data_IF_487476457570
#
_entry.id   IF_487476457570
#
_cell.length_a   1.000
_cell.length_b   1.000
_cell.length_c   1.000
_cell.angle_alpha   90.00
_cell.angle_beta   90.00
_cell.angle_gamma   90.00
#
_symmetry.space_group_name_H-M   'P 1'
#
loop_
_entity.id
_entity.type
_entity.pdbx_description
1 polymer ?
#
# COMPACT_ATOMS: atom_id res chain seq x y z
N UNK A 1 11.47 -7.51 12.57
CA UNK A 1 10.43 -7.63 11.98
C UNK A 1 11.03 -9.00 10.38
N UNK A 2 10.35 -9.17 9.87
CA UNK A 2 10.69 -9.78 8.46
C UNK A 2 9.27 -9.37 7.59
N UNK A 3 9.39 -9.05 6.67
CA UNK A 3 8.62 -8.75 5.30
C UNK A 3 8.64 -9.72 4.06
N UNK A 4 7.70 -10.76 3.63
CA UNK A 4 7.53 -11.66 2.61
C UNK A 4 6.98 -10.36 1.39
N UNK A 5 7.37 -10.17 0.31
CA UNK A 5 6.29 -9.85 -0.71
C UNK A 5 5.57 -10.77 -1.26
N UNK A 6 4.31 -10.47 -1.46
CA UNK A 6 3.58 -11.64 -1.88
C UNK A 6 3.06 -11.79 -3.25
N UNK A 7 2.94 -10.36 -3.71
CA UNK A 7 2.06 -9.82 -5.07
C UNK A 7 3.16 -8.70 -5.33
N UNK A 8 3.63 -8.44 -6.57
CA UNK A 8 4.40 -7.51 -7.49
C UNK A 8 3.74 -7.82 -8.86
N UNK A 9 4.35 -6.74 -9.75
CA UNK A 9 4.47 -6.35 -11.17
C UNK A 9 5.53 -7.81 -11.58
N UNK A 10 6.64 -7.88 -10.99
CA UNK A 10 7.74 -8.80 -10.86
C UNK A 10 7.56 -10.37 -9.94
N UNK A 11 8.56 -11.31 -10.36
CA UNK A 11 8.31 -12.37 -9.34
C UNK A 11 9.70 -13.25 -9.46
N UNK A 12 10.19 -14.11 -8.43
CA UNK A 12 11.23 -14.90 -8.78
C UNK A 12 10.59 -16.12 -9.43
N UNK A 13 11.72 -16.77 -10.06
CA UNK A 13 11.24 -18.17 -10.59
C UNK A 13 10.59 -18.73 -9.30
N UNK A 14 9.52 -19.20 -10.36
CA UNK A 14 8.16 -20.28 -9.78
C UNK A 14 7.11 -19.63 -9.00
N UNK A 15 7.09 -18.26 -8.96
CA UNK A 15 6.11 -17.60 -8.80
C UNK A 15 5.53 -17.07 -9.51
N UNK A 16 4.02 -16.62 -9.38
CA UNK A 16 3.43 -15.65 -10.14
C UNK A 16 3.73 -14.49 -10.07
N UNK A 17 3.64 -13.31 -11.20
CA UNK A 17 3.11 -11.79 -10.59
C UNK A 17 1.75 -11.27 -11.46
N UNK A 18 1.66 -10.40 -10.96
CA UNK A 18 -0.03 -9.32 -11.53
C UNK A 18 0.38 -7.97 -11.13
N UNK A 19 -0.56 -6.94 -11.54
CA UNK A 19 -0.47 -5.83 -11.54
C UNK A 19 -1.18 -5.45 -10.08
N UNK A 20 -0.33 -5.29 -8.79
CA UNK A 20 -1.43 -5.11 -7.55
C UNK A 20 0.05 -5.58 -6.78
N UNK A 21 -0.34 -5.46 -5.61
CA UNK A 21 0.43 -5.57 -4.26
C UNK A 21 -0.47 -6.43 -3.55
N UNK A 22 0.57 -7.12 -2.62
CA UNK A 22 0.54 -7.53 -1.43
C UNK A 22 1.66 -8.09 -0.51
N UNK A 23 1.66 -8.07 0.32
CA UNK A 23 3.13 -8.46 1.51
C UNK A 23 2.46 -9.21 2.88
N UNK A 24 3.46 -9.59 3.47
CA UNK A 24 3.21 -10.51 4.97
C UNK A 24 4.29 -9.99 5.55
N UNK A 25 3.45 -9.60 6.62
CA UNK A 25 4.45 -8.58 7.64
C UNK A 25 4.60 -9.80 9.14
N UNK A 26 5.79 -10.09 9.39
CA UNK A 26 5.85 -10.63 10.69
C UNK A 26 6.53 -10.13 11.35
N UNK A 27 6.07 -9.87 12.80
CA UNK A 27 6.68 -9.08 13.74
C UNK A 27 6.66 -10.07 15.15
N UNK A 28 7.44 -9.53 15.93
CA UNK A 28 7.29 -10.18 17.53
C UNK A 28 5.75 -9.97 18.14
N UNK A 29 4.82 -9.28 17.39
CA UNK A 29 3.21 -9.34 17.96
C UNK A 29 2.42 -9.86 17.35
N UNK A 30 2.47 -9.62 16.11
CA UNK A 30 1.60 -9.96 15.26
C UNK A 30 2.12 -10.87 13.71
N UNK A 31 1.11 -11.21 12.87
CA UNK A 31 1.49 -11.66 11.53
C UNK A 31 0.30 -10.75 10.86
N UNK A 32 0.44 -9.48 9.94
CA UNK A 32 0.00 -9.10 9.46
C UNK A 32 -0.09 -9.23 7.68
N UNK A 33 -1.33 -9.31 7.40
CA UNK A 33 -1.37 -9.52 5.76
C UNK A 33 -2.05 -7.93 4.98
N UNK A 34 -0.83 -6.97 4.40
CA UNK A 34 -1.04 -5.88 4.04
C UNK A 34 -1.48 -6.07 2.55
N UNK A 35 -3.02 -5.96 1.93
CA UNK A 35 -3.10 -5.99 1.05
C UNK A 35 -3.36 -6.95 0.30
N UNK A 36 -4.02 -7.82 -0.83
CA UNK A 36 -4.52 -8.93 -1.05
C UNK A 36 -4.12 -9.32 -2.88
N UNK A 37 -3.67 -8.11 -3.09
CA UNK A 37 -3.75 -8.07 -4.97
C UNK A 37 -4.62 -7.83 -5.79
N UNK A 38 -4.43 -8.21 -7.02
CA UNK A 38 -6.29 -7.83 -8.05
C UNK A 38 -6.92 -9.48 -8.03
N UNK A 39 -6.18 -10.43 -7.07
CA UNK A 39 -6.67 -11.85 -7.30
C UNK A 39 -6.27 -12.84 -6.51
N UNK A 40 -7.12 -13.93 -6.45
CA UNK A 40 -6.10 -15.12 -5.43
C UNK A 40 -4.60 -15.08 -5.88
N UNK A 41 -3.55 -14.83 -6.45
CA UNK A 41 -2.72 -14.55 -6.81
C UNK A 41 -1.49 -14.86 -5.61
N UNK A 42 -1.81 -13.95 -4.83
CA UNK A 42 -1.07 -14.04 -3.09
C UNK A 42 -0.68 -15.11 -2.16
N UNK A 43 -2.25 -15.89 -2.46
CA UNK A 43 -2.80 -16.54 -1.71
C UNK A 43 -2.01 -18.31 -2.46
N UNK A 44 -1.52 -18.33 -4.04
CA UNK A 44 -1.03 -19.48 -4.23
C UNK A 44 0.07 -19.28 -4.57
N UNK A 45 1.01 -17.87 -4.01
CA UNK A 45 2.44 -17.49 -3.83
C UNK A 45 2.50 -17.91 -2.55
N UNK A 46 1.91 -17.84 -1.77
CA UNK A 46 1.71 -18.24 -0.32
C UNK A 46 2.30 -19.63 -0.03
N UNK A 47 1.38 -20.08 -0.80
CA UNK A 47 1.43 -21.42 -0.93
C UNK A 47 2.84 -22.16 -1.52
N UNK A 48 2.67 -21.29 -2.66
CA UNK A 48 4.48 -22.17 -3.38
C UNK A 48 5.51 -21.61 -2.29
N UNK A 49 5.50 -20.66 -1.13
CA UNK A 49 6.68 -20.10 -0.35
C UNK A 49 6.45 -20.83 1.35
N UNK A 50 5.94 -21.93 1.05
CA UNK A 50 5.33 -22.50 2.22
C UNK A 50 4.64 -21.56 3.41
N UNK A 51 3.86 -21.16 3.44
CA UNK A 51 3.46 -19.58 4.27
C UNK A 51 2.35 -19.99 4.14
N UNK A 52 1.28 -20.47 5.31
CA UNK A 52 0.10 -20.58 5.94
C UNK A 52 -0.43 -19.16 6.15
N UNK A 53 -1.72 -19.24 5.44
CA UNK A 53 -2.52 -17.70 5.55
C UNK A 53 -3.48 -17.57 6.63
N UNK A 54 -3.51 -18.76 6.79
CA UNK A 54 -4.64 -19.59 8.15
C UNK A 54 -4.21 -18.74 9.35
N UNK A 55 -2.58 -18.46 9.73
CA UNK A 55 -1.96 -17.71 11.02
C UNK A 55 -2.00 -16.08 10.60
N UNK A 56 -2.79 -15.73 9.73
CA UNK A 56 -2.37 -14.32 9.58
C UNK A 56 -3.27 -13.89 10.71
N UNK A 57 -3.10 -13.11 11.43
CA UNK A 57 -3.81 -12.75 12.38
C UNK A 57 -4.48 -11.07 12.65
N UNK A 58 -4.20 -10.19 11.38
CA UNK A 58 -4.83 -9.35 10.99
C UNK A 58 -4.68 -8.91 9.34
N UNK A 59 -5.36 -8.48 8.66
CA UNK A 59 -5.39 -8.00 7.52
C UNK A 59 -5.92 -6.43 7.29
N UNK A 60 -4.95 -5.54 6.78
CA UNK A 60 -4.81 -3.95 6.12
C UNK A 60 -5.17 -3.65 4.69
N UNK A 61 -6.04 -3.24 4.91
CA UNK A 61 -6.26 -2.84 3.55
C UNK A 61 -5.66 -1.12 3.42
N UNK A 62 -4.32 -1.21 2.23
CA UNK A 62 -4.03 0.25 2.12
C UNK A 62 -4.72 1.51 1.64
N UNK A 63 -5.25 1.05 0.69
CA UNK A 63 -6.69 1.53 0.10
C UNK A 63 -7.56 1.10 -0.81
N UNK A 64 -8.69 1.91 -1.44
CA UNK A 64 -10.04 1.20 -2.07
C UNK A 64 -9.74 0.92 -3.00
N UNK A 65 -8.22 0.24 -4.11
CA UNK A 65 -8.49 0.34 -5.08
C UNK A 65 -8.27 -1.42 -5.10
N UNK A 66 -8.95 -1.72 -6.39
CA UNK A 66 -9.37 -3.45 -7.02
C UNK A 66 -7.83 -3.92 -6.83
N UNK A 67 -6.63 -3.90 -7.49
CA UNK A 67 -5.88 -4.32 -7.05
C UNK A 67 -4.85 -4.32 -5.64
N UNK A 68 -5.85 -4.22 -4.86
CA UNK A 68 -4.76 -4.10 -4.00
C UNK A 68 -6.26 -4.86 -2.67
N UNK A 69 -7.69 -4.85 -3.42
CA UNK A 69 -8.68 -5.39 -2.22
C UNK A 69 -9.57 -6.74 -2.91
N UNK A 70 -9.00 -6.88 -4.16
CA UNK A 70 -10.07 -8.02 -4.99
C UNK A 70 -9.20 -9.31 -4.33
N UNK A 71 -8.25 -9.50 -4.37
CA UNK A 71 -8.14 -10.96 -3.33
C UNK A 71 -8.32 -11.57 -1.93
N UNK A 72 -9.15 -10.59 -1.20
CA UNK A 72 -9.88 -10.52 -0.03
C UNK A 72 -10.79 -11.62 0.06
N UNK A 73 -11.34 -11.88 -0.98
CA UNK A 73 -12.71 -12.84 -0.97
C UNK A 73 -11.89 -14.29 -0.57
N UNK A 74 -10.97 -14.98 -1.81
CA UNK A 74 -9.82 -15.98 -1.08
C UNK A 74 -9.57 -16.12 -0.14
N UNK A 75 -9.01 -14.52 0.47
CA UNK A 75 -8.23 -14.80 1.98
C UNK A 75 -9.53 -15.01 3.13
N UNK A 76 -10.54 -14.76 2.99
CA UNK A 76 -11.46 -14.97 4.08
C UNK A 76 -12.39 -16.58 4.06
N UNK A 77 -11.68 -17.17 2.57
CA UNK A 77 -12.20 -18.47 2.42
C UNK A 77 -11.39 -19.42 2.89
N UNK A 78 -9.54 -19.04 3.74
CA UNK A 78 -8.79 -19.83 4.27
C UNK A 78 -8.43 -19.09 5.62
N UNK A 79 -8.69 -17.95 5.96
CA UNK A 79 -8.85 -17.79 7.25
C UNK A 79 -10.02 -16.86 7.83
N UNK A 80 -10.35 -17.66 8.70
CA UNK A 80 -11.81 -17.51 9.56
C UNK A 80 -11.59 -16.48 10.84
N UNK A 81 -11.00 -15.86 11.29
CA UNK A 81 -10.72 -15.23 12.66
C UNK A 81 -9.94 -13.39 12.02
N UNK A 82 -8.74 -13.54 10.99
CA UNK A 82 -7.98 -12.44 11.62
C UNK A 82 -9.34 -10.84 10.50
N UNK A 83 -9.42 -10.01 11.39
CA UNK A 83 -10.06 -8.88 10.99
C UNK A 83 -9.66 -8.00 10.28
N UNK A 84 -10.11 -7.52 8.73
CA UNK A 84 -10.21 -6.63 7.85
C UNK A 84 -10.12 -4.90 8.56
N UNK A 85 -8.92 -4.45 8.75
CA UNK A 85 -8.53 -2.91 9.18
C UNK A 85 -8.83 -1.83 7.75
N UNK A 86 -10.21 -1.15 7.52
CA UNK A 86 -10.15 -0.29 6.62
C UNK A 86 -10.30 1.35 7.10
N UNK A 87 -9.71 2.17 6.40
CA UNK A 87 -10.02 3.81 7.27
C UNK A 87 -11.68 3.48 6.89
N UNK A 88 -12.61 4.51 7.01
CA UNK A 88 -13.83 4.93 7.39
C UNK A 88 -14.32 5.21 6.41
N UNK A 89 -14.14 5.89 5.65
CA UNK A 89 -13.75 6.33 4.23
C UNK A 89 -13.85 5.48 2.92
N UNK A 90 -13.45 4.15 3.05
CA UNK A 90 -12.97 3.07 2.29
C UNK A 90 -14.79 2.61 1.90
N UNK A 91 -14.96 3.41 0.89
CA UNK A 91 -16.15 2.63 -0.08
C UNK A 91 -15.89 2.14 -1.56
N UNK A 92 -16.57 1.48 -2.14
CA UNK A 92 -16.71 0.77 -3.08
C UNK A 92 -17.37 2.17 -4.50
N UNK A 93 -16.29 3.37 -4.38
CA UNK A 93 -16.47 4.61 -5.06
C UNK A 93 -15.42 4.53 -5.80
N UNK A 94 -14.44 4.73 -6.40
CA UNK A 94 -13.30 4.57 -6.83
C UNK A 94 -13.29 4.25 -8.23
N UNK A 95 -12.91 5.80 -9.14
CA UNK A 95 -12.91 5.63 -10.87
C UNK A 95 -11.76 6.59 -11.12
N UNK A 96 -11.37 5.61 -12.70
CA UNK A 96 -10.37 6.84 -13.49
C UNK A 96 -10.43 6.71 -14.61
N UNK A 97 -10.05 8.11 -15.50
CA UNK A 97 -9.89 8.16 -16.67
C UNK A 97 -8.40 8.14 -16.99
N UNK A 98 -7.21 7.80 -16.33
CA UNK A 98 -5.78 7.94 -16.69
C UNK A 98 -5.27 7.05 -17.98
N UNK A 99 -6.52 6.11 -18.55
CA UNK A 99 -6.55 4.99 -19.79
C UNK A 99 -7.06 5.64 -20.61
N UNK A 100 -7.70 6.92 -20.46
CA UNK A 100 -8.61 7.38 -21.65
C UNK A 100 -10.18 7.46 -21.26
N UNK A 101 -10.58 6.30 -21.31
CA UNK A 101 -12.33 6.16 -21.15
C UNK A 101 -12.52 6.08 -19.27
N UNK A 102 -13.73 6.50 -18.47
CA UNK A 102 -13.90 6.17 -17.11
C UNK A 102 -14.08 4.84 -17.12
N UNK A 103 -13.29 4.90 -15.62
CA UNK A 103 -13.89 2.86 -15.66
C UNK A 103 -13.58 2.96 -14.25
N UNK A 104 -14.58 2.26 -13.15
CA UNK A 104 -14.36 1.38 -11.95
C UNK A 104 -13.07 0.94 -11.82
N UNK A 105 -12.24 1.21 -10.82
CA UNK A 105 -11.36 0.79 -10.24
C UNK A 105 -11.46 0.50 -8.52
N UNK A 106 -12.27 0.93 -8.01
CA UNK A 106 -12.70 0.44 -6.77
C UNK A 106 -12.65 -1.38 -6.10
N UNK A 107 -12.67 -1.57 -5.11
CA UNK A 107 -12.82 -2.62 -4.83
C UNK A 107 -13.88 -3.20 -5.18
N UNK A 108 -13.94 -4.85 -5.49
CA UNK A 108 -15.07 -5.52 -6.02
C UNK A 108 -16.12 -5.16 -4.92
N UNK A 109 -17.28 -4.89 -6.27
CA UNK A 109 -18.66 -4.65 -5.58
C UNK A 109 -19.03 -5.65 -4.81
N UNK A 110 -19.94 -5.40 -3.58
CA UNK A 110 -20.51 -6.25 -2.64
C UNK A 110 -19.59 -6.76 -1.61
N UNK A 111 -18.47 -6.61 -2.10
CA UNK A 111 -17.04 -7.23 -1.08
C UNK A 111 -17.09 -7.09 0.19
N UNK A 112 -17.68 -5.43 0.40
CA UNK A 112 -17.66 -4.75 1.74
C UNK A 112 -18.59 -5.26 2.30
N UNK A 113 -20.23 -5.25 1.93
CA UNK A 113 -21.71 -5.75 2.44
C UNK A 113 -21.44 -7.29 2.75
N UNK A 114 -20.66 -8.32 1.71
CA UNK A 114 -20.55 -9.27 2.23
C UNK A 114 -19.55 -10.05 3.14
N UNK A 115 -18.82 -9.09 3.29
CA UNK A 115 -17.51 -9.16 4.73
C UNK A 115 -17.53 -8.29 5.58
N UNK A 116 -18.91 -7.45 6.12
CA UNK A 116 -19.00 -6.36 6.93
C UNK A 116 -18.83 -7.04 8.19
N UNK A 117 -18.95 -8.50 9.24
CA UNK A 117 -18.77 -8.79 10.04
C UNK A 117 -16.76 -9.52 10.27
N UNK A 118 -16.55 -9.58 9.58
CA UNK A 118 -14.83 -9.28 9.25
C UNK A 118 -13.97 -7.82 9.06
N UNK A 119 -14.85 -6.75 9.19
CA UNK A 119 -14.44 -5.57 8.77
C UNK A 119 -14.67 -4.53 9.87
N UNK A 120 -13.38 -3.81 10.50
CA UNK A 120 -13.55 -3.21 11.47
C UNK A 120 -12.70 -1.78 10.39
N UNK A 121 -13.65 -0.68 10.97
CA UNK A 121 -13.83 0.85 10.14
C UNK A 121 -12.65 1.66 11.37
N UNK A 122 -12.03 1.74 10.99
CA UNK A 122 -10.67 3.29 11.47
C UNK A 122 -10.89 4.50 11.06
N UNK A 123 -10.88 5.44 12.54
CA UNK A 123 -11.14 6.76 11.89
C UNK A 123 -9.67 7.20 12.24
N UNK A 124 -8.77 7.31 10.84
CA UNK A 124 -7.43 8.25 11.37
C UNK A 124 -6.09 7.29 11.37
N UNK A 125 -5.83 7.77 13.02
CA UNK A 125 -5.09 6.91 13.47
C UNK A 125 -5.20 5.78 14.67
N UNK A 126 -4.80 4.23 14.07
CA UNK A 126 -4.69 3.28 15.43
C UNK A 126 -3.57 2.28 15.60
N UNK A 127 -3.86 2.44 17.15
CA UNK A 127 -2.55 0.97 17.26
C UNK A 127 -3.39 0.04 17.33
N UNK A 128 -3.23 -1.39 16.70
CA UNK A 128 -3.85 -2.79 16.20
C UNK A 128 -3.18 -3.56 17.21
N UNK A 129 -1.77 -3.46 17.00
CA UNK A 129 -1.28 -4.76 18.09
C UNK A 129 -0.10 -3.51 18.49
N UNK A 130 0.85 -4.54 19.76
CA UNK A 130 2.01 -3.94 20.09
C UNK A 130 2.78 -3.52 19.07
N UNK A 131 3.29 -1.99 18.64
CA UNK A 131 4.22 -1.55 17.47
C UNK A 131 3.54 -2.05 16.53
N UNK A 132 1.94 -1.80 15.92
CA UNK A 132 1.91 -1.43 14.30
C UNK A 132 0.67 -0.35 14.92
N UNK A 133 0.67 0.28 14.00
CA UNK A 133 -0.08 1.46 13.60
C UNK A 133 -0.92 1.27 12.46
N UNK A 134 -1.70 1.98 11.99
CA UNK A 134 -2.31 2.35 10.95
C UNK A 134 -2.53 4.11 11.45
N UNK A 135 -2.04 4.88 9.79
CA UNK A 135 -2.17 6.14 10.19
C UNK A 135 -3.06 6.44 9.13
N UNK A 136 -3.77 7.14 9.07
CA UNK A 136 -4.89 7.47 7.94
C UNK A 136 -4.24 9.06 7.72
N UNK A 137 -4.54 9.30 6.37
CA UNK A 137 -4.26 11.28 5.80
C UNK A 137 -5.37 11.95 7.23
N UNK A 138 -4.20 13.40 7.13
CA UNK A 138 -4.99 14.14 7.67
C UNK A 138 -4.80 15.78 7.39
N UNK A 139 -3.98 15.62 6.33
CA UNK A 139 -3.79 16.64 5.12
C UNK A 139 -4.71 16.86 4.09
N UNK A 140 -5.18 18.73 4.44
CA UNK A 140 -5.81 19.01 3.25
C UNK A 140 -5.92 19.51 2.24
N UNK A 141 -6.94 18.82 1.02
CA UNK A 141 -6.18 19.20 -0.24
C UNK A 141 -6.16 18.48 -1.39
N UNK A 142 -5.66 16.95 -1.06
CA UNK A 142 -5.34 15.91 -1.45
C UNK A 142 -6.01 15.52 -2.95
N UNK A 143 -7.52 16.34 -2.45
CA UNK A 143 -8.36 16.15 -3.65
C UNK A 143 -8.01 16.50 -5.07
N UNK A 144 -6.79 17.45 -5.18
CA UNK A 144 -6.32 18.68 -6.56
C UNK A 144 -4.75 17.57 -6.68
N UNK A 145 -4.63 16.83 -6.23
CA UNK A 145 -3.65 15.61 -6.65
C UNK A 145 -4.18 14.32 -6.97
N UNK A 146 -5.73 13.57 -6.82
CA UNK A 146 -6.27 13.05 -6.93
C UNK A 146 -7.05 13.76 -8.67
N UNK A 147 -7.59 14.91 -8.92
CA UNK A 147 -7.83 15.05 -10.16
C UNK A 147 -6.25 15.05 -11.21
N UNK A 148 -5.30 15.27 -10.96
CA UNK A 148 -4.18 15.43 -11.27
C UNK A 148 -3.48 14.07 -12.05
N UNK A 149 -3.52 13.20 -11.22
CA UNK A 149 -3.31 11.65 -11.80
C UNK A 149 -4.77 11.26 -12.25
N UNK A 150 -6.32 12.04 -12.06
CA UNK A 150 -6.86 10.88 -13.22
C UNK A 150 -7.77 10.31 -12.21
N UNK A 151 -7.42 10.35 -10.74
CA UNK A 151 -8.12 9.18 -9.84
C UNK A 151 -9.55 10.07 -9.26
N UNK A 152 -10.73 9.47 -9.14
CA UNK A 152 -12.07 9.82 -8.87
C UNK A 152 -12.93 9.31 -7.96
N UNK A 153 -13.12 9.93 -6.61
CA UNK A 153 -14.55 9.60 -6.45
C UNK A 153 -15.64 9.46 -7.04
N UNK A 154 -16.63 8.69 -6.95
CA UNK A 154 -18.21 8.89 -7.23
C UNK A 154 -19.14 8.92 -6.08
N UNK A 155 -19.80 10.64 -6.14
CA UNK A 155 -20.31 10.72 -5.12
C UNK A 155 -22.01 11.04 -5.57
N UNK A 156 -22.64 11.51 -4.85
CA UNK A 156 -24.60 11.33 -5.31
C UNK A 156 -24.41 12.94 -6.14
N UNK A 157 -23.36 13.94 -6.18
CA UNK A 157 -23.50 15.14 -6.91
C UNK A 157 -22.56 14.91 -8.63
N UNK A 158 -22.18 13.37 -8.16
CA UNK A 158 -20.81 12.74 -9.44
C UNK A 158 -19.77 12.41 -9.21
N UNK A 159 -18.94 12.51 -10.16
CA UNK A 159 -17.56 12.73 -10.15
C UNK A 159 -16.83 14.00 -9.59
N UNK A 160 -16.20 13.76 -7.93
CA UNK A 160 -15.01 14.65 -7.13
C UNK A 160 -13.60 14.27 -7.70
N UNK A 161 -12.48 15.24 -7.40
CA UNK A 161 -10.83 14.33 -7.22
C UNK A 161 -11.02 13.21 -5.84
N UNK A 162 -10.05 12.57 -6.42
CA UNK A 162 -10.38 11.68 -4.76
C UNK A 162 -9.29 12.28 -3.64
N UNK A 163 -9.78 12.62 -2.49
CA UNK A 163 -8.81 12.91 -1.48
C UNK A 163 -8.03 12.69 -0.51
N UNK A 164 -8.42 10.78 -1.14
CA UNK A 164 -7.52 9.63 -0.33
C UNK A 164 -7.83 9.57 0.45
N UNK A 165 -9.15 9.86 1.75
CA UNK A 165 -9.59 9.40 2.75
C UNK A 165 -9.69 8.15 3.10
N UNK A 166 -9.68 7.41 2.10
CA UNK A 166 -9.52 5.64 2.13
C UNK A 166 -8.40 5.22 2.77
N UNK A 167 -6.78 5.88 1.86
CA UNK A 167 -5.79 5.98 2.21
C UNK A 167 -5.10 5.58 3.23
N UNK A 168 -4.40 4.69 3.93
CA UNK A 168 -3.71 4.80 5.09
C UNK A 168 -2.12 3.65 4.72
N UNK A 169 -1.44 4.51 5.78
CA UNK A 169 -0.15 3.51 6.00
C UNK A 169 0.11 2.92 7.53
N UNK A 170 0.40 1.54 6.83
CA UNK A 170 0.99 0.44 8.22
C UNK A 170 2.12 0.95 8.68
N UNK A 171 2.19 1.28 9.89
CA UNK A 171 3.62 1.82 10.59
C UNK A 171 4.14 0.78 11.83
N UNK A 172 5.28 0.30 11.72
CA UNK A 172 5.67 -0.76 12.56
C UNK A 172 6.76 0.08 13.27
N UNK A 173 6.80 0.15 14.25
CA UNK A 173 7.84 0.64 15.33
C UNK A 173 8.73 -0.35 15.28
N UNK A 174 10.45 -0.35 15.20
CA UNK A 174 11.20 -0.79 15.34
C UNK A 174 12.32 -0.29 16.52
N UNK A 175 13.12 -1.13 16.77
CA UNK A 175 14.69 -0.62 17.63
C UNK A 175 14.67 0.54 16.88
N UNK A 176 15.50 0.47 15.46
CA UNK A 176 16.04 1.41 14.51
C UNK A 176 15.11 2.29 14.08
N UNK A 177 13.78 2.98 14.57
CA UNK A 177 13.01 3.62 13.78
C UNK A 177 11.49 3.37 12.95
N UNK A 178 10.62 3.74 12.32
CA UNK A 178 9.66 3.43 11.66
C UNK A 178 10.00 3.02 10.65
N UNK A 179 9.32 1.60 10.66
CA UNK A 179 9.33 1.33 8.93
C UNK A 179 7.73 1.51 8.50
N UNK A 180 7.59 1.76 7.02
CA UNK A 180 6.22 2.71 6.77
C UNK A 180 6.43 1.96 5.64
N UNK A 181 4.55 1.33 5.76
CA UNK A 181 4.22 0.48 4.71
C UNK A 181 2.98 1.13 3.88
N UNK A 182 2.90 1.95 2.58
CA UNK A 182 2.02 2.25 1.59
C UNK A 182 1.72 1.70 0.49
N UNK A 183 1.45 1.38 -0.07
CA UNK A 183 1.24 0.48 -1.18
C UNK A 183 1.32 1.40 -2.65
N UNK A 184 0.85 2.15 -2.45
CA UNK A 184 1.05 3.14 -3.47
C UNK A 184 1.21 4.62 -3.43
N UNK A 185 1.02 4.94 -2.28
CA UNK A 185 1.44 6.80 -1.90
C UNK A 185 1.15 7.49 -2.44
N UNK A 186 -0.72 7.26 -2.98
CA UNK A 186 -1.50 8.46 -3.58
C UNK A 186 -1.40 10.05 -3.32
N UNK A 187 -1.68 10.18 -1.90
CA UNK A 187 -1.19 11.40 -1.16
C UNK A 187 0.03 11.77 -1.22
N UNK A 188 1.09 10.82 -1.58
CA UNK A 188 2.48 11.41 -1.57
C UNK A 188 3.01 11.27 -1.03
N UNK A 189 4.70 10.88 -1.46
CA UNK A 189 5.58 10.54 -0.27
C UNK A 189 5.91 11.67 0.42
N UNK A 190 5.68 13.26 0.04
CA UNK A 190 6.24 14.07 1.51
C UNK A 190 4.99 14.11 2.50
N UNK A 191 3.77 13.85 1.80
CA UNK A 191 2.47 13.75 2.91
C UNK A 191 2.76 12.82 3.76
N UNK A 192 2.68 11.33 3.59
CA UNK A 192 3.06 10.34 4.08
C UNK A 192 3.96 10.79 4.95
N UNK A 193 5.36 11.27 4.59
CA UNK A 193 6.69 11.12 5.56
C UNK A 193 6.35 12.23 6.67
N UNK A 194 5.58 13.54 6.12
CA UNK A 194 5.49 14.20 6.85
C UNK A 194 4.45 13.72 8.37
N UNK A 195 3.21 13.28 8.07
CA UNK A 195 2.37 12.88 8.92
C UNK A 195 2.89 11.82 9.99
N UNK A 196 3.74 10.99 9.18
CA UNK A 196 4.64 9.88 10.45
C UNK A 196 5.30 10.36 10.96
N UNK A 197 6.11 11.37 10.57
CA UNK A 197 6.93 12.57 11.69
C UNK A 197 5.80 13.29 12.49
N UNK A 198 5.00 13.56 12.66
CA UNK A 198 3.98 14.07 13.44
C UNK A 198 3.28 13.42 14.24
N UNK A 199 2.87 12.38 13.65
CA UNK A 199 2.35 11.09 14.69
C UNK A 199 3.57 10.49 15.59
N UNK A 200 4.44 10.31 15.25
CA UNK A 200 5.60 9.93 15.72
C UNK A 200 6.83 11.01 16.01
N UNK A 201 6.72 11.95 16.83
CA UNK A 201 8.19 12.96 16.89
C UNK A 201 9.46 12.16 17.41
N UNK A 202 10.23 12.90 16.72
CA UNK A 202 11.99 12.13 16.98
C UNK A 202 12.11 10.73 16.62
N UNK A 203 11.00 10.12 16.16
CA UNK A 203 11.68 8.58 15.29
C UNK A 203 12.11 8.25 13.93
N UNK A 204 13.58 8.30 13.48
CA UNK A 204 14.18 8.34 12.43
C UNK A 204 12.94 7.12 11.42
N UNK A 205 13.18 7.82 10.51
CA UNK A 205 12.46 6.49 9.05
C UNK A 205 13.47 5.48 8.39
N UNK A 206 13.21 4.73 8.77
CA UNK A 206 14.29 3.14 8.87
C UNK A 206 14.04 2.82 7.48
N UNK A 207 12.45 2.79 7.04
CA UNK A 207 12.23 2.60 5.62
C UNK A 207 10.19 2.63 5.15
N UNK A 208 10.09 2.94 3.99
CA UNK A 208 9.10 2.85 2.90
C UNK A 208 9.02 1.63 1.93
N UNK A 209 7.87 0.74 2.01
CA UNK A 209 8.24 -0.19 1.26
C UNK A 209 6.79 0.28 0.66
N UNK A 210 6.44 -0.21 -0.60
CA UNK A 210 5.32 0.21 -0.95
C UNK A 210 5.47 0.93 -2.40
N UNK A 211 4.49 1.07 -3.62
CA UNK A 211 4.68 2.23 -4.74
C UNK A 211 4.74 3.41 -4.36
N UNK A 212 4.93 4.56 -5.26
CA UNK A 212 5.46 5.78 -5.54
C UNK A 212 4.65 6.17 -6.83
N UNK A 213 3.51 5.32 -7.25
CA UNK A 213 2.67 5.85 -8.30
C UNK A 213 3.46 6.82 -9.90
N UNK A 214 4.04 6.47 -9.93
CA UNK A 214 4.97 6.83 -10.85
C UNK A 214 4.78 6.76 -12.46
N UNK A 215 4.11 6.05 -12.87
CA UNK A 215 4.07 4.87 -13.81
C UNK A 215 3.65 5.93 -15.56
N UNK A 216 2.72 6.94 -14.86
CA UNK A 216 2.47 8.01 -15.73
C UNK A 216 3.39 9.33 -15.77
N UNK A 217 4.56 9.74 -14.64
CA UNK A 217 5.44 10.65 -14.89
C UNK A 217 6.20 10.94 -15.36
N UNK A 218 6.65 12.19 -16.20
CA UNK A 218 7.81 12.59 -16.88
C UNK A 218 9.18 12.49 -16.10
N UNK A 219 9.93 12.11 -16.99
CA UNK A 219 11.09 11.65 -16.12
C UNK A 219 11.70 12.74 -15.56
N UNK A 220 11.60 14.42 -15.56
CA UNK A 220 11.81 16.03 -14.87
C UNK A 220 11.09 15.51 -13.62
N UNK A 221 10.07 15.19 -13.36
CA UNK A 221 9.30 15.06 -12.36
C UNK A 221 10.19 13.86 -11.69
N UNK A 222 10.21 12.62 -11.86
CA UNK A 222 11.06 11.71 -11.50
C UNK A 222 12.40 12.05 -10.86
N UNK A 223 13.37 12.98 -11.44
CA UNK A 223 14.50 13.30 -11.00
C UNK A 223 14.13 14.40 -10.15
N UNK A 224 13.03 15.34 -9.71
CA UNK A 224 13.01 16.03 -9.17
C UNK A 224 12.35 15.24 -7.59
N UNK A 225 11.46 14.22 -7.75
CA UNK A 225 10.94 13.50 -6.66
C UNK A 225 12.23 13.00 -6.04
N UNK A 226 13.46 12.23 -7.06
CA UNK A 226 14.61 11.65 -6.44
C UNK A 226 15.21 12.99 -5.44
N UNK A 227 15.61 14.36 -5.73
CA UNK A 227 15.94 14.94 -4.69
C UNK A 227 15.26 15.26 -3.30
N UNK A 228 13.96 15.13 -3.70
CA UNK A 228 12.67 15.16 -2.41
C UNK A 228 12.95 14.22 -1.55
N UNK A 229 13.11 13.14 -2.06
CA UNK A 229 13.62 11.73 -1.50
C UNK A 229 14.89 11.85 -0.40
N UNK A 230 16.45 12.37 -0.85
CA UNK A 230 17.18 12.83 -0.22
C UNK A 230 17.11 13.56 1.05
N UNK A 231 16.39 14.86 0.38
CA UNK A 231 16.14 15.47 1.72
C UNK A 231 14.97 14.77 2.49
N UNK A 232 14.24 14.28 2.20
CA UNK A 232 13.23 13.52 3.21
C UNK A 232 14.49 12.55 4.57
N UNK A 233 15.26 12.32 3.91
CA UNK A 233 16.18 11.20 4.72
C UNK A 233 15.96 10.03 5.32
N UNK A 234 15.17 9.11 4.05
CA UNK A 234 15.02 8.13 4.52
C UNK A 234 15.84 6.94 4.43
N UNK A 235 16.24 6.14 5.16
CA UNK A 235 17.31 5.04 4.84
C UNK A 235 16.99 4.14 3.60
N UNK A 236 15.89 3.81 3.76
CA UNK A 236 15.77 2.71 2.63
C UNK A 236 14.56 3.13 2.12
N UNK A 237 14.44 1.98 0.91
CA UNK A 237 12.64 2.66 -0.25
C UNK A 237 12.82 1.21 -0.76
N UNK A 238 11.85 0.66 -0.85
CA UNK A 238 11.53 -0.55 -0.89
C UNK A 238 10.39 -0.60 -1.86
N UNK A 239 10.46 -0.30 -3.66
CA UNK A 239 9.36 -0.06 -4.30
C UNK A 239 9.61 -1.12 -5.65
N UNK A 240 8.27 -1.09 -6.24
CA UNK A 240 7.97 -1.41 -7.17
C UNK A 240 6.16 -1.19 -7.99
N UNK A 241 5.17 -2.17 -8.39
CA UNK A 241 4.15 -2.06 -8.94
C UNK A 241 3.71 -0.53 -9.80
N UNK A 242 2.94 -0.12 -8.92
CA UNK A 242 2.54 1.79 -9.85
C UNK A 242 3.67 2.72 -9.72
N UNK A 243 5.09 2.55 -9.06
CA UNK A 243 6.59 3.13 -9.02
C UNK A 243 6.62 2.96 -10.69
N UNK A 244 6.39 2.11 -11.84
CA UNK A 244 6.52 1.60 -13.26
C UNK A 244 7.83 1.68 -13.11
N UNK A 245 8.15 1.09 -14.00
CA UNK A 245 9.81 0.17 -14.66
C UNK A 245 10.63 1.24 -15.08
N UNK A 246 10.23 2.51 -16.02
CA UNK A 246 11.02 3.59 -16.22
C UNK A 246 11.26 4.52 -14.75
N UNK A 247 10.54 4.81 -13.98
CA UNK A 247 10.88 5.48 -12.98
C UNK A 247 11.66 4.87 -12.02
N UNK A 248 11.25 3.83 -11.72
CA UNK A 248 12.10 3.09 -10.30
C UNK A 248 13.73 3.06 -11.51
N UNK A 249 13.95 2.72 -12.66
CA UNK A 249 15.45 2.53 -12.78
C UNK A 249 16.31 4.62 -12.68
N UNK A 250 15.07 5.26 -12.88
CA UNK A 250 16.06 6.55 -12.75
C UNK A 250 15.94 6.56 -11.12
N UNK A 251 14.64 6.34 -10.09
CA UNK A 251 15.02 6.21 -8.88
C UNK A 251 16.35 5.49 -8.56
N UNK A 252 16.85 4.44 -9.18
CA UNK A 252 17.62 3.30 -8.86
C UNK A 252 19.19 3.87 -9.41
N UNK A 253 19.51 5.08 -10.47
CA UNK A 253 20.39 5.28 -10.67
C UNK A 253 20.91 6.77 -10.03
N UNK A 254 19.96 7.65 -9.35
CA UNK A 254 20.25 8.80 -8.71
C UNK A 254 20.43 8.60 -7.21
N UNK A 255 19.50 7.30 -6.75
CA UNK A 255 19.73 6.98 -5.35
C UNK A 255 20.03 5.41 -5.33
N UNK A 256 20.84 5.11 -5.81
CA UNK A 256 21.58 3.39 -5.48
C UNK A 256 21.75 2.78 -3.86
N UNK A 257 21.71 3.63 -2.98
CA UNK A 257 22.00 3.27 -1.96
C UNK A 257 20.75 3.33 -1.31
N UNK A 258 19.65 3.68 -1.52
CA UNK A 258 17.97 4.28 -0.74
C UNK A 258 16.70 3.32 -1.37
N UNK A 259 17.19 3.29 -3.37
CA UNK A 259 15.76 2.77 -3.45
C UNK A 259 15.94 1.08 -4.26
N UNK A 260 15.75 0.38 -3.87
CA UNK A 260 15.82 -1.20 -3.78
C UNK A 260 14.02 -1.78 -4.52
N UNK A 261 14.40 -2.47 -5.72
CA UNK A 261 13.34 -3.34 -6.33
C UNK A 261 12.59 -3.87 -5.65
N UNK A 262 10.98 -4.15 -5.38
CA UNK A 262 10.26 -4.93 -4.96
C UNK A 262 9.95 -6.18 -6.37
N UNK A 263 9.75 -7.45 -5.83
CA UNK A 263 9.25 -8.56 -6.47
C UNK A 263 8.40 -9.65 -5.69
N UNK A 264 7.66 -10.51 -6.41
CA UNK A 264 6.71 -11.10 -5.19
C UNK A 264 7.98 -12.58 -5.17
N UNK A 265 8.16 -13.19 -3.94
CA UNK A 265 8.93 -13.84 -3.15
C UNK A 265 9.99 -12.89 -2.74
N UNK A 266 10.66 -12.00 -3.12
CA UNK A 266 11.54 -11.43 -1.89
C UNK A 266 11.35 -11.16 -0.60
N UNK A 267 11.78 -11.37 0.02
CA UNK A 267 11.82 -11.46 1.87
C UNK A 267 13.34 -10.62 2.41
N UNK A 268 12.77 -9.49 2.89
CA UNK A 268 13.90 -8.99 3.98
C UNK A 268 13.40 -8.65 5.06
N UNK A 269 14.25 -8.05 6.30
CA UNK A 269 14.40 -7.96 7.51
C UNK A 269 14.92 -6.54 7.88
N UNK A 270 13.81 -6.19 8.76
CA UNK A 270 14.25 -4.65 9.44
C UNK A 270 13.76 -4.40 10.58
#
# INVERSE_FOLDING_TARGET
MKTTILVDNDAQEGLGCEWGFSALIETDGATILLDSGASGLFAQNAQALGIDLADVDYCVLSHAHFDHADGFGDFFAINDHAPLLIQSACEETCWSDAKGDMKYIGIQRGLLEQQALRIERVDGTLQFAPGAWLLGHDTEGLEAIGEREHLYLKTDDGLVGDGFDHEQSLIIETPEGLVIFNSCSHGGIETIINEARAAFPGKPIRALVGGLHLFLREDDEVHALAQTIRELGIDKIYTGQCTGEHALEILQEELPDIVEATYAGQVFEL
#
